data_IF_338326251101
#
_entry.id   IF_338326251101
#
_cell.length_a   1.000
_cell.length_b   1.000
_cell.length_c   1.000
_cell.angle_alpha   90.00
_cell.angle_beta   90.00
_cell.angle_gamma   90.00
#
_symmetry.space_group_name_H-M   'P 1'
#
loop_
_entity.id
_entity.type
_entity.pdbx_description
1 polymer ?
#
# COMPACT_ATOMS: atom_id res chain seq x y z
N UNK A 1 5.33 10.28 -13.50
CA UNK A 1 6.91 10.78 -13.85
C UNK A 1 7.21 11.49 -15.31
N UNK A 2 7.75 12.65 -14.99
CA UNK A 2 9.06 13.37 -15.83
C UNK A 2 9.89 13.06 -16.05
N UNK A 3 10.23 12.73 -17.91
CA UNK A 3 11.22 12.87 -17.94
C UNK A 3 11.56 13.77 -18.51
N UNK A 4 12.44 14.82 -18.32
CA UNK A 4 12.64 16.20 -18.45
C UNK A 4 13.98 16.45 -19.84
N UNK A 5 14.67 14.83 -20.15
CA UNK A 5 15.21 15.64 -21.33
C UNK A 5 14.37 15.39 -22.46
N UNK A 6 15.18 16.42 -23.47
CA UNK A 6 14.96 16.53 -24.70
C UNK A 6 14.70 15.03 -25.14
N UNK A 7 13.87 14.67 -26.10
CA UNK A 7 13.15 13.25 -27.13
C UNK A 7 14.89 12.45 -27.52
N UNK A 8 15.76 13.95 -28.07
CA UNK A 8 16.90 13.49 -28.70
C UNK A 8 17.54 12.90 -28.19
N UNK A 9 17.88 13.35 -26.39
CA UNK A 9 18.93 12.81 -25.81
C UNK A 9 19.27 11.21 -25.41
N UNK A 10 20.29 11.02 -26.07
CA UNK A 10 20.50 9.49 -26.27
C UNK A 10 21.30 9.43 -24.39
N UNK A 11 22.12 10.03 -24.28
CA UNK A 11 23.41 10.03 -22.95
C UNK A 11 23.50 11.04 -22.28
N UNK A 12 22.47 11.34 -20.84
CA UNK A 12 22.36 12.43 -20.49
C UNK A 12 23.41 12.25 -19.56
N UNK A 13 23.92 13.53 -19.39
CA UNK A 13 25.16 13.94 -18.49
C UNK A 13 24.63 15.31 -17.39
N UNK A 14 24.23 14.55 -16.60
CA UNK A 14 23.72 15.22 -15.40
C UNK A 14 24.19 15.82 -14.90
N UNK A 15 24.33 16.57 -14.09
CA UNK A 15 24.88 17.71 -12.49
C UNK A 15 23.72 18.46 -12.30
N UNK A 16 23.51 18.33 -10.90
CA UNK A 16 23.07 19.28 -10.09
C UNK A 16 23.84 20.66 -9.91
N UNK A 17 22.97 21.83 -10.31
CA UNK A 17 23.43 22.98 -9.74
C UNK A 17 22.76 23.56 -9.35
N UNK A 18 23.89 23.97 -7.96
CA UNK A 18 23.30 24.34 -6.44
C UNK A 18 22.49 25.61 -6.71
N UNK A 19 23.37 26.77 -7.53
CA UNK A 19 22.88 27.90 -7.76
C UNK A 19 20.92 27.88 -9.08
N UNK A 20 20.58 26.95 -9.57
CA UNK A 20 19.54 26.45 -10.05
C UNK A 20 18.45 25.65 -8.63
N UNK A 21 19.10 25.09 -8.01
CA UNK A 21 18.44 23.84 -7.36
C UNK A 21 17.61 22.73 -8.18
N UNK A 22 18.54 22.29 -9.53
CA UNK A 22 17.72 21.67 -10.28
C UNK A 22 18.82 20.97 -10.47
N UNK A 23 18.73 19.81 -11.80
CA UNK A 23 19.45 18.68 -11.82
C UNK A 23 19.68 19.73 -13.41
N UNK A 24 20.67 19.55 -14.32
CA UNK A 24 20.90 20.42 -15.43
C UNK A 24 21.29 19.17 -16.50
N UNK A 25 21.40 18.94 -17.74
CA UNK A 25 21.52 18.01 -18.53
C UNK A 25 22.51 18.68 -19.26
N UNK A 26 23.67 18.55 -19.49
CA UNK A 26 24.83 18.96 -20.79
C UNK A 26 25.06 18.92 -21.79
N UNK A 27 24.49 17.44 -22.04
CA UNK A 27 24.28 16.88 -23.65
C UNK A 27 22.83 17.56 -23.91
N UNK A 28 21.43 17.44 -23.49
CA UNK A 28 20.87 18.00 -23.87
C UNK A 28 20.18 19.58 -23.94
N UNK A 29 20.66 20.20 -22.97
CA UNK A 29 20.81 21.60 -22.34
C UNK A 29 19.64 22.07 -21.46
N UNK A 30 19.08 20.87 -21.44
CA UNK A 30 17.49 21.11 -20.34
C UNK A 30 17.73 20.95 -18.72
N UNK A 31 16.85 21.83 -18.57
CA UNK A 31 17.03 21.54 -17.19
C UNK A 31 15.70 21.24 -16.24
N UNK A 32 15.66 19.99 -15.37
CA UNK A 32 14.86 19.14 -14.78
C UNK A 32 13.86 20.54 -13.81
N UNK A 33 13.33 21.10 -13.74
CA UNK A 33 12.30 22.12 -13.73
C UNK A 33 11.16 20.77 -12.92
N UNK A 34 10.34 21.06 -12.27
CA UNK A 34 8.67 20.64 -12.15
C UNK A 34 8.13 21.79 -11.88
N UNK A 35 7.23 22.84 -12.74
CA UNK A 35 6.80 24.24 -12.24
C UNK A 35 5.76 23.87 -10.89
N UNK A 36 6.00 24.48 -9.87
CA UNK A 36 5.46 24.46 -8.62
C UNK A 36 4.31 24.63 -8.54
N UNK A 37 3.56 25.08 -9.67
CA UNK A 37 1.96 24.90 -9.63
C UNK A 37 1.82 24.14 -10.63
N UNK A 38 2.05 23.11 -11.18
CA UNK A 38 1.91 21.80 -11.85
C UNK A 38 1.69 21.00 -10.61
N UNK A 39 0.59 20.84 -9.65
CA UNK A 39 -0.33 19.44 -9.39
C UNK A 39 -0.17 18.84 -10.13
N UNK A 40 0.71 17.48 -10.11
CA UNK A 40 0.98 16.69 -10.98
C UNK A 40 -0.54 16.07 -10.66
N UNK A 41 -1.82 15.97 -10.67
CA UNK A 41 -3.09 15.84 -10.73
C UNK A 41 -3.09 14.16 -12.14
N UNK A 42 -2.26 13.13 -11.35
CA UNK A 42 -2.83 11.75 -11.96
C UNK A 42 -4.55 12.07 -11.59
N UNK A 43 -5.53 12.16 -12.59
CA UNK A 43 -6.47 11.88 -12.57
C UNK A 43 -7.30 11.43 -12.12
N UNK A 44 -7.27 11.59 -10.33
CA UNK A 44 -8.06 10.29 -9.83
C UNK A 44 -9.67 10.61 -10.52
N UNK A 45 -10.16 9.71 -11.01
CA UNK A 45 -11.14 9.70 -11.80
C UNK A 45 -12.81 9.19 -10.85
N UNK A 46 -13.27 10.08 -9.82
CA UNK A 46 -14.04 9.73 -9.54
C UNK A 46 -15.13 9.05 -10.22
N UNK A 47 -14.87 7.71 -10.05
CA UNK A 47 -16.38 7.20 -11.08
C UNK A 47 -17.55 7.57 -9.85
N UNK A 48 -18.00 8.33 -10.23
CA UNK A 48 -19.73 7.93 -9.72
C UNK A 48 -19.80 6.76 -10.16
N UNK A 49 -19.81 5.84 -9.10
CA UNK A 49 -20.89 4.56 -9.56
C UNK A 49 -22.41 5.51 -9.16
N UNK A 50 -22.94 5.28 -10.50
CA UNK A 50 -24.18 5.16 -10.71
C UNK A 50 -24.74 3.65 -10.93
N UNK A 51 -25.18 3.58 -9.80
CA UNK A 51 -25.72 1.73 -9.29
C UNK A 51 -26.70 1.84 -10.38
N UNK A 52 -26.34 1.34 -11.49
CA UNK A 52 -27.12 0.28 -12.96
C UNK A 52 -27.05 -0.33 -11.79
N UNK A 53 -28.47 -1.07 -12.14
CA UNK A 53 -28.60 -2.91 -11.85
C UNK A 53 -27.82 -3.84 -12.74
N UNK A 54 -26.64 -3.53 -13.03
CA UNK A 54 -25.39 -4.49 -13.75
C UNK A 54 -25.63 -6.09 -12.75
N UNK A 55 -25.93 -6.62 -13.43
CA UNK A 55 -25.99 -8.08 -13.20
C UNK A 55 -24.87 -8.20 -11.49
N UNK A 56 -25.29 -8.45 -10.59
CA UNK A 56 -24.57 -8.95 -9.07
C UNK A 56 -24.03 -10.09 -8.98
N UNK A 57 -23.33 -10.33 -9.88
CA UNK A 57 -22.64 -11.66 -10.24
C UNK A 57 -21.49 -11.78 -9.20
N UNK A 58 -21.70 -12.66 -8.11
CA UNK A 58 -20.61 -12.65 -7.10
C UNK A 58 -20.02 -14.19 -7.92
N UNK A 59 -18.49 -13.82 -7.83
CA UNK A 59 -17.50 -14.92 -8.04
C UNK A 59 -16.34 -15.21 -6.83
N UNK A 60 -16.29 -14.59 -6.09
CA UNK A 60 -15.42 -14.47 -4.76
C UNK A 60 -16.04 -14.47 -3.33
N UNK A 61 -15.55 -15.29 -2.77
CA UNK A 61 -14.24 -16.12 -2.78
C UNK A 61 -14.95 -17.00 -3.82
N UNK A 62 -14.08 -17.84 -4.05
CA UNK A 62 -13.62 -18.69 -5.60
C UNK A 62 -14.68 -20.02 -4.86
N UNK A 63 -14.10 -20.37 -3.88
CA UNK A 63 -14.65 -21.74 -2.90
C UNK A 63 -16.37 -21.73 -2.76
N UNK A 64 -17.16 -20.79 -3.23
CA UNK A 64 -18.47 -20.50 -2.97
C UNK A 64 -18.97 -20.55 -4.16
N UNK A 65 -20.07 -21.48 -4.00
CA UNK A 65 -21.04 -21.50 -5.57
C UNK A 65 -22.02 -20.90 -5.53
N UNK A 66 -21.58 -19.90 -6.56
CA UNK A 66 -22.70 -18.91 -6.73
C UNK A 66 -23.65 -19.49 -7.78
N UNK A 67 -24.23 -18.98 -8.04
CA UNK A 67 -26.08 -19.25 -9.48
C UNK A 67 -25.77 -18.42 -9.83
N UNK A 68 -25.87 -18.18 -11.07
CA UNK A 68 -26.37 -17.29 -12.01
C UNK A 68 -28.19 -17.07 -12.26
N UNK A 69 -28.83 -16.12 -11.49
CA UNK A 69 -30.29 -16.59 -12.06
C UNK A 69 -30.19 -16.17 -13.64
N UNK A 70 -30.44 -17.12 -13.96
CA UNK A 70 -30.68 -16.89 -15.57
C UNK A 70 -32.47 -16.78 -15.62
N UNK A 71 -32.77 -15.18 -15.95
CA UNK A 71 -34.01 -15.27 -15.91
C UNK A 71 -34.81 -16.21 -17.33
N UNK A 72 -35.25 -17.01 -16.41
CA UNK A 72 -36.10 -17.76 -17.21
C UNK A 72 -37.61 -16.83 -17.55
N UNK A 73 -37.69 -15.62 -18.30
CA UNK A 73 -39.19 -15.75 -18.76
C UNK A 73 -39.60 -16.95 -20.35
N UNK A 74 -39.94 -18.16 -20.36
CA UNK A 74 -40.60 -18.66 -21.45
C UNK A 74 -41.41 -19.64 -20.80
N UNK A 75 -42.59 -19.66 -21.05
CA UNK A 75 -43.68 -20.48 -20.48
C UNK A 75 -43.68 -21.89 -21.01
N UNK A 76 -44.68 -23.00 -20.59
CA UNK A 76 -45.03 -23.69 -19.95
C UNK A 76 -45.56 -24.19 -21.29
N UNK A 77 -44.83 -25.18 -22.38
CA UNK A 77 -45.95 -25.89 -23.54
C UNK A 77 -44.72 -27.20 -23.41
N UNK A 78 -45.74 -28.46 -23.38
CA UNK A 78 -45.25 -29.59 -23.48
C UNK A 78 -45.23 -30.12 -24.66
N UNK A 79 -44.53 -30.67 -25.70
CA UNK A 79 -44.53 -32.08 -26.74
C UNK A 79 -43.27 -32.70 -27.12
N UNK A 80 -43.53 -33.84 -27.25
CA UNK A 80 -42.36 -35.20 -27.31
C UNK A 80 -42.02 -35.22 -28.98
N UNK A 81 -41.10 -36.18 -28.81
CA UNK A 81 -40.38 -35.45 -30.09
C UNK A 81 -40.46 -36.18 -31.72
N UNK A 82 -40.11 -36.12 -32.99
CA UNK A 82 -40.19 -36.75 -34.08
C UNK A 82 -38.78 -36.50 -34.74
N UNK A 83 -37.89 -37.07 -35.14
CA UNK A 83 -36.32 -36.77 -35.89
C UNK A 83 -36.72 -37.07 -37.48
N UNK A 84 -35.52 -36.19 -38.12
CA UNK A 84 -35.42 -36.51 -39.45
C UNK A 84 -34.00 -36.46 -39.69
N UNK A 85 -32.93 -37.08 -40.26
CA UNK A 85 -31.71 -36.98 -41.14
C UNK A 85 -31.98 -36.18 -42.34
N UNK A 86 -30.85 -35.24 -42.51
CA UNK A 86 -29.33 -35.42 -43.94
C UNK A 86 -29.50 -34.27 -44.38
N UNK A 87 -28.19 -34.71 -44.54
CA UNK A 87 -27.25 -34.12 -45.91
C UNK A 87 -27.10 -32.73 -45.95
N UNK A 88 -25.56 -32.02 -45.32
CA UNK A 88 -24.52 -31.87 -46.94
C UNK A 88 -24.46 -30.37 -47.55
N UNK A 89 -22.95 -29.99 -47.29
CA UNK A 89 -22.38 -29.37 -48.30
C UNK A 89 -22.30 -27.76 -48.33
N UNK A 90 -21.77 -26.73 -48.49
CA UNK A 90 -19.86 -27.02 -48.83
C UNK A 90 -19.73 -25.55 -48.12
N UNK A 91 -18.12 -25.33 -48.21
CA UNK A 91 -17.32 -24.13 -47.98
C UNK A 91 -17.66 -22.91 -48.37
N UNK A 92 -16.94 -22.02 -47.84
CA UNK A 92 -16.72 -20.48 -48.42
C UNK A 92 -15.77 -19.66 -47.75
N UNK A 93 -14.64 -19.86 -48.60
CA UNK A 93 -13.45 -19.03 -48.06
C UNK A 93 -13.93 -17.40 -48.20
N UNK A 94 -13.56 -17.13 -47.36
CA UNK A 94 -13.27 -15.16 -47.19
C UNK A 94 -11.99 -14.81 -46.75
N UNK A 95 -11.19 -14.89 -47.40
CA UNK A 95 -9.99 -14.38 -47.24
C UNK A 95 -9.57 -13.14 -46.51
N UNK A 96 -8.51 -13.38 -45.56
CA UNK A 96 -7.28 -12.26 -45.29
C UNK A 96 -7.02 -11.42 -46.30
N UNK A 97 -7.44 -9.88 -45.53
CA UNK A 97 -6.80 -8.49 -46.24
C UNK A 97 -5.24 -8.61 -45.33
N UNK A 98 -4.50 -8.69 -45.56
CA UNK A 98 -3.10 -8.28 -45.32
C UNK A 98 -3.44 -6.90 -45.01
N UNK A 99 -3.36 -5.72 -43.68
CA UNK A 99 -3.24 -4.20 -43.60
C UNK A 99 -2.03 -4.19 -43.74
N UNK A 100 -0.80 -4.18 -44.32
CA UNK A 100 0.51 -3.53 -43.97
C UNK A 100 0.38 -2.48 -43.72
N UNK A 101 0.75 -1.73 -42.67
CA UNK A 101 0.88 -0.57 -42.75
C UNK A 101 1.99 -0.51 -41.89
N UNK A 102 3.51 -0.53 -42.05
CA UNK A 102 4.52 -0.19 -41.60
C UNK A 102 4.84 1.28 -40.84
N UNK A 103 3.78 0.97 -39.52
CA UNK A 103 4.10 2.42 -38.76
C UNK A 103 5.41 2.17 -37.87
N UNK A 104 6.50 3.30 -38.72
CA UNK A 104 7.66 3.65 -37.48
C UNK A 104 7.80 3.27 -35.98
N UNK A 105 8.10 2.48 -35.56
CA UNK A 105 8.72 2.08 -34.83
C UNK A 105 8.63 3.05 -33.59
N UNK A 106 7.24 3.38 -32.74
CA UNK A 106 6.58 3.65 -31.38
C UNK A 106 8.11 3.74 -30.63
N UNK A 107 8.84 5.09 -30.65
CA UNK A 107 9.96 5.17 -29.32
C UNK A 107 9.84 4.24 -28.36
N UNK A 108 10.44 3.16 -27.64
CA UNK A 108 9.82 2.47 -26.56
C UNK A 108 10.30 3.65 -25.44
N UNK A 109 9.39 4.41 -24.81
CA UNK A 109 9.82 5.11 -23.43
C UNK A 109 10.53 3.97 -22.74
N UNK A 110 11.52 4.14 -22.17
CA UNK A 110 12.16 3.41 -21.09
C UNK A 110 11.28 3.48 -19.71
N UNK A 111 10.13 2.44 -19.63
CA UNK A 111 9.85 2.50 -18.04
C UNK A 111 10.92 2.39 -17.21
N UNK A 112 10.34 3.54 -16.29
CA UNK A 112 11.07 3.14 -14.87
C UNK A 112 11.20 1.80 -14.22
N UNK A 113 10.02 1.35 -14.20
CA UNK A 113 9.33 0.40 -13.82
C UNK A 113 9.88 -0.98 -14.80
N UNK A 114 10.72 -1.09 -14.50
CA UNK A 114 10.57 -3.13 -15.04
C UNK A 114 9.62 -3.94 -14.44
N UNK A 115 8.50 -4.77 -15.63
CA UNK A 115 7.65 -5.46 -15.39
C UNK A 115 7.87 -6.50 -14.13
N UNK A 116 7.52 -6.29 -12.87
CA UNK A 116 7.20 -7.33 -11.87
C UNK A 116 6.63 -8.50 -12.26
N UNK A 117 7.04 -9.92 -11.76
CA UNK A 117 6.69 -11.58 -11.96
C UNK A 117 6.76 -12.05 -10.62
N UNK A 118 5.96 -12.89 -10.36
CA UNK A 118 6.12 -14.06 -9.10
C UNK A 118 6.26 -13.20 -7.65
N UNK A 119 7.82 -13.56 -7.17
CA UNK A 119 8.18 -13.11 -5.63
C UNK A 119 9.08 -11.97 -6.24
N UNK A 120 9.08 -11.49 -7.24
CA UNK A 120 10.26 -10.25 -7.45
C UNK A 120 9.47 -8.91 -6.66
N UNK A 121 10.65 -7.98 -6.20
CA UNK A 121 9.91 -6.59 -5.31
C UNK A 121 11.11 -5.86 -6.34
N UNK A 122 10.89 -4.56 -6.16
CA UNK A 122 11.85 -3.40 -6.13
C UNK A 122 12.05 -3.16 -5.26
N UNK A 123 13.68 -2.70 -4.90
CA UNK A 123 14.41 -1.78 -3.82
C UNK A 123 14.57 -0.73 -4.29
N UNK A 124 14.31 0.13 -3.31
CA UNK A 124 14.95 1.61 -3.24
C UNK A 124 16.26 1.73 -2.48
N UNK A 125 17.43 1.70 -3.31
CA UNK A 125 18.52 2.35 -2.97
C UNK A 125 18.85 4.02 -3.04
N UNK A 126 18.66 4.41 -1.48
CA UNK A 126 18.57 5.74 -1.19
C UNK A 126 19.61 6.34 -0.94
N UNK A 127 20.12 7.04 -1.86
CA UNK A 127 21.46 7.81 -2.22
C UNK A 127 22.00 8.64 -1.08
N UNK A 128 23.65 8.47 -0.80
CA UNK A 128 23.99 9.23 0.44
C UNK A 128 23.44 10.46 0.65
N UNK A 129 23.66 11.99 1.31
CA UNK A 129 23.62 13.01 1.45
C UNK A 129 23.00 13.68 2.65
N UNK A 130 23.43 14.97 2.94
CA UNK A 130 23.09 15.64 4.00
C UNK A 130 21.20 16.04 4.26
N UNK A 131 20.79 16.25 5.36
CA UNK A 131 19.03 16.03 5.03
C UNK A 131 18.67 17.28 4.03
N UNK A 132 18.97 18.26 4.09
CA UNK A 132 18.53 19.19 2.72
C UNK A 132 18.67 19.30 1.19
N UNK A 133 20.21 18.04 1.24
CA UNK A 133 20.35 17.60 -0.31
C UNK A 133 19.01 17.04 -1.12
N UNK A 134 18.91 17.57 -2.31
CA UNK A 134 18.19 16.74 -3.13
C UNK A 134 18.06 15.11 -3.03
N UNK A 135 16.64 14.56 -2.73
CA UNK A 135 16.66 12.79 -2.50
C UNK A 135 16.85 12.70 -3.89
N UNK A 136 17.85 11.30 -3.62
CA UNK A 136 18.11 10.45 -4.89
C UNK A 136 18.39 9.16 -4.84
N UNK A 137 17.84 7.97 -5.89
CA UNK A 137 18.01 6.65 -5.38
C UNK A 137 18.28 5.91 -6.95
N UNK A 138 18.76 4.56 -6.36
CA UNK A 138 18.21 3.74 -7.52
C UNK A 138 17.43 2.67 -6.97
N UNK A 139 16.36 2.13 -8.27
CA UNK A 139 15.44 1.48 -7.83
C UNK A 139 16.08 -0.10 -8.89
N UNK A 140 16.20 -1.34 -7.92
CA UNK A 140 16.51 -2.72 -8.41
C UNK A 140 15.52 -3.71 -8.27
N UNK A 141 15.58 -4.65 -9.14
CA UNK A 141 14.23 -5.67 -9.12
C UNK A 141 15.12 -6.59 -8.06
N UNK A 142 14.63 -7.02 -7.20
CA UNK A 142 14.87 -8.66 -6.71
C UNK A 142 13.80 -9.21 -6.42
N UNK A 143 14.78 -11.04 -6.07
CA UNK A 143 13.72 -11.78 -6.11
C UNK A 143 13.60 -12.10 -4.08
N UNK A 144 12.62 -12.13 -3.65
CA UNK A 144 12.38 -12.46 -2.43
C UNK A 144 13.00 -14.06 -2.08
N UNK A 145 12.79 -15.06 -2.96
CA UNK A 145 13.56 -16.19 -2.86
C UNK A 145 14.93 -16.24 -2.31
N UNK A 146 15.95 -15.09 -2.79
CA UNK A 146 17.00 -15.07 -2.27
C UNK A 146 17.22 -14.64 -0.91
N UNK A 147 16.25 -14.14 -0.37
CA UNK A 147 16.26 -13.42 1.01
C UNK A 147 17.41 -12.41 0.81
N UNK A 148 17.08 -11.34 0.20
CA UNK A 148 17.97 -10.02 0.15
C UNK A 148 17.79 -9.53 1.57
N UNK A 149 18.57 -8.30 2.17
CA UNK A 149 18.67 -7.90 3.17
C UNK A 149 18.58 -6.42 2.58
N UNK A 150 17.16 -5.99 3.23
CA UNK A 150 16.52 -4.77 3.07
C UNK A 150 15.79 -4.21 4.55
N UNK A 151 15.79 -3.26 4.52
CA UNK A 151 14.31 -2.30 5.46
C UNK A 151 13.28 -1.96 4.80
N UNK A 152 11.80 -2.48 5.44
CA UNK A 152 10.53 -1.75 5.11
C UNK A 152 10.34 -0.64 5.81
N UNK A 153 9.74 0.40 5.31
CA UNK A 153 8.72 1.22 5.70
C UNK A 153 7.76 1.62 5.62
N UNK A 154 6.94 2.05 6.91
CA UNK A 154 5.90 2.03 7.40
C UNK A 154 5.53 3.54 7.36
N UNK A 155 4.41 4.09 6.64
CA UNK A 155 4.30 5.43 7.02
C UNK A 155 2.49 5.64 6.60
N UNK A 156 2.43 7.10 6.03
CA UNK A 156 1.26 7.66 6.13
C UNK A 156 1.35 8.38 4.68
N UNK A 157 0.47 8.00 3.48
CA UNK A 157 0.67 8.81 2.33
C UNK A 157 0.37 10.49 2.49
N UNK A 158 -0.54 10.79 3.02
CA UNK A 158 -0.64 11.63 3.75
C UNK A 158 0.04 12.70 4.86
N UNK A 159 0.44 13.40 4.61
CA UNK A 159 0.74 14.18 6.35
C UNK A 159 -0.48 14.31 7.40
N UNK A 160 -0.07 14.76 8.98
CA UNK A 160 -0.96 15.08 9.11
C UNK A 160 -2.16 16.21 9.21
N UNK A 161 -2.11 16.95 7.83
CA UNK A 161 -2.76 18.05 7.62
C UNK A 161 -3.46 17.63 6.23
N UNK A 162 -3.53 15.78 6.20
CA UNK A 162 -4.22 14.86 5.33
C UNK A 162 -3.75 15.55 3.78
N UNK A 163 -2.54 16.68 3.15
CA UNK A 163 -1.93 16.64 2.22
C UNK A 163 -1.26 15.08 1.80
N UNK A 164 -1.78 14.76 0.59
CA UNK A 164 -1.65 13.51 -0.17
C UNK A 164 -0.93 14.12 -1.73
N UNK A 165 -0.98 15.44 -2.07
CA UNK A 165 -0.05 15.83 -3.15
C UNK A 165 1.30 15.60 -3.42
N UNK A 166 1.34 15.27 -4.48
CA UNK A 166 3.12 14.93 -4.81
C UNK A 166 3.30 15.47 -5.49
N UNK A 167 3.75 16.64 -4.33
CA UNK A 167 4.58 17.91 -4.23
C UNK A 167 6.10 17.87 -4.66
N UNK A 168 6.57 16.54 -3.89
CA UNK A 168 8.45 16.26 -3.39
C UNK A 168 8.69 15.41 -5.17
N UNK A 169 9.89 15.63 -4.96
CA UNK A 169 10.30 15.20 -6.42
C UNK A 169 11.99 14.36 -5.74
N UNK A 170 11.50 13.33 -6.44
CA UNK A 170 12.79 11.94 -6.18
C UNK A 170 13.24 11.65 -7.37
N UNK A 171 14.49 12.19 -7.46
CA UNK A 171 15.40 12.04 -8.57
C UNK A 171 16.31 10.03 -8.78
N UNK A 172 15.92 9.60 -9.89
CA UNK A 172 15.69 8.12 -9.71
C UNK A 172 17.04 7.48 -11.01
N UNK A 173 18.12 7.04 -10.90
CA UNK A 173 18.42 6.32 -11.32
C UNK A 173 19.82 6.84 -12.19
N UNK A 174 20.70 7.04 -13.19
CA UNK A 174 21.65 7.69 -13.82
C UNK A 174 20.98 9.17 -14.73
N UNK A 175 19.90 8.88 -14.95
CA UNK A 175 19.30 9.84 -15.63
C UNK A 175 18.51 10.52 -14.71
N UNK A 176 18.15 10.69 -13.59
CA UNK A 176 17.65 11.33 -12.59
C UNK A 176 16.38 11.84 -13.66
N UNK A 177 15.40 10.81 -13.27
CA UNK A 177 14.23 10.56 -13.86
C UNK A 177 13.55 11.09 -12.35
N UNK A 178 12.25 11.73 -12.72
CA UNK A 178 11.30 12.69 -11.91
C UNK A 178 10.36 11.60 -11.59
N UNK A 179 10.45 11.32 -9.94
CA UNK A 179 9.33 10.40 -9.18
C UNK A 179 8.78 11.51 -8.29
N UNK A 180 7.63 11.81 -8.85
CA UNK A 180 7.37 13.03 -7.88
C UNK A 180 5.94 12.10 -6.63
N UNK A 181 6.44 12.55 -5.44
CA UNK A 181 6.36 12.03 -4.13
C UNK A 181 5.57 12.69 -2.99
N UNK A 182 4.70 12.39 -2.18
CA UNK A 182 4.45 13.18 -0.94
C UNK A 182 4.98 13.58 -0.21
N UNK A 183 5.10 14.94 0.67
CA UNK A 183 5.48 15.10 1.56
C UNK A 183 6.54 14.44 2.60
N UNK A 184 5.35 13.71 2.99
CA UNK A 184 5.54 12.63 4.53
C UNK A 184 6.64 11.76 3.49
N UNK A 185 6.36 11.34 2.59
CA UNK A 185 6.98 10.19 2.08
C UNK A 185 8.91 11.02 1.40
N UNK A 186 8.97 11.83 1.46
CA UNK A 186 9.73 12.72 0.94
C UNK A 186 10.98 13.17 2.56
N UNK A 187 10.21 13.51 3.54
CA UNK A 187 10.26 13.46 4.80
C UNK A 187 10.62 12.39 5.65
N UNK A 188 10.19 11.26 5.35
CA UNK A 188 10.63 9.76 5.27
C UNK A 188 11.60 9.76 5.39
N UNK A 189 12.32 9.48 4.01
CA UNK A 189 13.34 9.56 3.25
C UNK A 189 14.61 10.38 3.86
N UNK A 190 14.59 10.81 4.02
CA UNK A 190 15.27 12.23 4.59
C UNK A 190 15.61 11.75 5.60
N UNK A 191 14.63 11.57 6.61
CA UNK A 191 14.95 11.04 8.08
C UNK A 191 15.84 9.61 8.26
N UNK A 192 15.21 8.77 7.05
CA UNK A 192 16.14 7.72 6.80
C UNK A 192 17.17 7.56 6.14
N UNK A 193 17.83 8.87 5.59
CA UNK A 193 19.09 9.31 4.81
C UNK A 193 20.48 8.46 5.19
N UNK A 194 21.22 8.03 4.84
CA UNK A 194 22.57 8.24 5.58
C UNK A 194 23.41 9.02 4.63
N UNK A 195 24.23 9.97 5.59
CA UNK A 195 25.48 10.99 5.22
C UNK A 195 26.31 10.30 4.48
N UNK A 196 26.84 9.10 4.61
CA UNK A 196 28.10 8.66 3.72
C UNK A 196 27.91 7.19 3.15
N UNK A 197 26.57 6.61 3.41
CA UNK A 197 26.18 5.40 2.61
C UNK A 197 24.77 5.21 2.07
N UNK A 198 24.63 4.76 0.59
CA UNK A 198 23.67 4.09 0.46
C UNK A 198 22.69 3.52 1.77
N UNK A 199 21.02 3.21 1.52
CA UNK A 199 20.71 2.53 1.85
C UNK A 199 19.40 1.58 1.62
N UNK A 200 19.45 0.57 1.39
CA UNK A 200 18.49 0.18 0.94
C UNK A 200 16.56 0.11 1.47
N UNK A 201 15.83 0.47 0.61
CA UNK A 201 14.53 0.25 1.83
C UNK A 201 13.65 -0.08 0.73
N UNK A 202 12.43 -0.68 1.27
CA UNK A 202 11.20 -0.86 0.45
C UNK A 202 9.91 -0.03 0.94
N UNK A 203 9.39 1.02 0.05
CA UNK A 203 8.20 1.87 0.74
C UNK A 203 7.00 1.66 -0.52
N UNK A 204 5.70 1.01 -0.55
CA UNK A 204 4.59 0.39 -1.53
C UNK A 204 4.51 1.81 -2.37
N UNK A 205 4.62 3.15 -2.00
CA UNK A 205 4.57 4.38 -2.94
C UNK A 205 5.92 4.60 -3.88
N UNK A 206 6.64 3.68 -4.03
CA UNK A 206 8.03 3.67 -4.43
C UNK A 206 8.31 2.79 -5.16
N UNK A 207 8.15 1.80 -4.49
CA UNK A 207 8.21 0.21 -5.23
C UNK A 207 7.42 -0.45 -5.91
N UNK A 208 6.46 0.12 -5.79
CA UNK A 208 4.77 -0.50 -6.29
C UNK A 208 4.94 0.53 -7.33
N UNK A 209 4.81 0.06 -8.97
CA UNK A 209 4.41 0.55 -10.23
C UNK A 209 2.29 1.08 -9.62
N UNK A 210 2.18 2.08 -8.93
CA UNK A 210 1.17 2.26 -8.17
C UNK A 210 -0.37 2.56 -9.66
N UNK A 211 -0.12 2.73 -10.89
CA UNK A 211 -0.36 2.88 -12.10
C UNK A 211 -0.95 1.86 -12.77
N UNK A 212 -0.75 0.41 -12.15
CA UNK A 212 -0.32 -0.71 -12.76
C UNK A 212 -1.20 -1.43 -11.68
N UNK A 213 -2.46 -1.72 -11.91
CA UNK A 213 -3.26 -2.28 -10.81
C UNK A 213 -3.13 -3.77 -11.00
N UNK A 214 -2.62 -4.80 -11.79
CA UNK A 214 -2.17 -6.17 -11.72
C UNK A 214 -0.84 -6.47 -10.93
N UNK A 215 0.31 -5.30 -11.25
CA UNK A 215 1.06 -4.94 -10.59
C UNK A 215 0.60 -4.55 -8.67
N UNK A 216 -0.03 -3.74 -8.45
CA UNK A 216 -0.65 -3.72 -7.06
C UNK A 216 -1.19 -4.84 -6.73
N UNK A 217 -2.16 -5.69 -7.22
CA UNK A 217 -2.89 -6.37 -6.84
C UNK A 217 -1.78 -7.54 -6.05
N UNK A 218 -1.20 -7.95 -7.03
CA UNK A 218 0.15 -9.00 -7.18
C UNK A 218 0.97 -8.54 -5.34
N UNK A 219 1.90 -7.58 -5.66
CA UNK A 219 2.33 -6.76 -4.64
C UNK A 219 1.77 -6.88 -3.03
N UNK A 220 0.23 -6.07 -3.32
CA UNK A 220 -0.55 -6.27 -1.99
C UNK A 220 -0.80 -7.73 -1.67
N UNK A 221 -0.99 -8.73 -2.30
CA UNK A 221 -0.92 -10.30 -2.48
C UNK A 221 0.22 -10.51 -1.57
N UNK A 222 1.48 -10.35 -1.92
CA UNK A 222 2.97 -10.22 -0.77
C UNK A 222 3.24 -9.54 -0.07
N UNK A 223 2.52 -8.28 -0.16
CA UNK A 223 3.02 -7.76 1.44
C UNK A 223 3.37 -8.08 2.52
N UNK A 224 2.89 -9.15 3.39
CA UNK A 224 2.86 -9.78 4.43
C UNK A 224 4.79 -10.45 4.20
N UNK A 225 4.70 -11.36 3.21
CA UNK A 225 6.33 -11.83 3.07
C UNK A 225 7.12 -11.03 3.06
N UNK A 226 6.85 -9.23 2.27
CA UNK A 226 7.90 -7.96 1.76
C UNK A 226 8.03 -7.99 3.45
N UNK A 227 6.81 -7.55 4.09
CA UNK A 227 7.63 -6.96 5.65
C UNK A 227 7.99 -7.85 6.77
N UNK A 228 7.85 -9.35 6.36
CA UNK A 228 8.09 -10.26 7.30
C UNK A 228 9.19 -11.24 7.10
N UNK A 229 10.05 -10.53 5.83
CA UNK A 229 11.65 -10.73 5.42
C UNK A 229 12.37 -9.47 5.38
N UNK A 230 11.78 -8.26 5.64
CA UNK A 230 12.85 -7.31 6.05
C UNK A 230 13.52 -7.23 7.24
N UNK A 231 14.94 -7.15 6.80
CA UNK A 231 15.12 -6.86 8.45
C UNK A 231 15.02 -6.00 9.43
N UNK A 232 14.34 -5.23 9.57
CA UNK A 232 13.26 -4.77 10.30
C UNK A 232 12.17 -3.54 9.45
N UNK A 233 10.99 -3.15 10.27
CA UNK A 233 9.95 -2.19 10.22
C UNK A 233 10.29 -1.25 10.55
N UNK A 234 10.54 0.06 9.55
CA UNK A 234 10.88 1.55 9.88
C UNK A 234 9.37 1.86 9.88
N UNK A 235 8.82 2.23 10.62
CA UNK A 235 7.29 3.15 11.72
C UNK A 235 7.81 4.87 11.38
N UNK A 236 7.53 5.11 10.48
CA UNK A 236 7.35 6.41 10.85
C UNK A 236 6.50 7.44 11.16
N UNK A 237 6.25 7.61 11.78
CA UNK A 237 4.86 8.50 12.12
C UNK A 237 4.69 10.16 12.10
N UNK A 238 5.80 10.35 11.59
CA UNK A 238 5.79 12.37 10.47
C UNK A 238 7.05 13.07 11.43
N UNK A 239 6.78 14.11 11.43
CA UNK A 239 7.59 15.09 11.88
C UNK A 239 7.13 15.61 13.37
N UNK A 240 7.61 15.60 14.73
CA UNK A 240 7.19 16.34 15.79
C UNK A 240 7.20 17.76 15.63
N UNK A 241 6.38 18.44 15.97
CA UNK A 241 5.85 19.99 15.83
C UNK A 241 6.72 20.27 17.19
N UNK A 242 7.38 19.73 18.11
CA UNK A 242 7.92 20.28 19.08
C UNK A 242 9.43 19.40 19.55
N UNK A 243 9.44 19.29 18.47
CA UNK A 243 11.14 18.61 18.14
C UNK A 243 11.99 19.85 18.62
N UNK A 244 12.92 19.64 19.08
CA UNK A 244 13.81 20.70 19.68
C UNK A 244 14.78 21.15 18.42
N UNK A 245 15.70 19.76 17.71
CA UNK A 245 16.82 19.57 16.98
C UNK A 245 15.85 18.61 15.96
N UNK A 246 14.77 19.16 14.63
CA UNK A 246 14.71 18.91 13.69
C UNK A 246 15.76 17.88 12.47
N UNK A 247 16.59 18.70 12.75
CA UNK A 247 17.96 18.57 11.60
C UNK A 247 19.15 17.61 12.17
N UNK A 248 19.23 17.59 13.50
CA UNK A 248 20.77 17.46 13.49
C UNK A 248 21.26 15.94 14.02
N UNK A 249 20.01 15.31 14.28
CA UNK A 249 19.99 13.56 14.47
C UNK A 249 20.63 12.99 13.66
N UNK A 250 21.61 12.02 13.24
CA UNK A 250 22.64 11.10 12.15
C UNK A 250 21.44 10.33 12.45
N UNK A 251 21.03 9.46 10.88
CA UNK A 251 20.26 8.48 10.76
C UNK A 251 20.59 7.46 11.80
N UNK A 252 19.24 7.31 12.30
CA UNK A 252 18.97 5.99 13.06
C UNK A 252 20.24 5.19 13.55
N UNK A 253 21.11 5.61 14.32
CA UNK A 253 22.12 3.98 14.10
C UNK A 253 21.11 3.36 15.63
N UNK A 254 20.95 2.19 15.17
CA UNK A 254 20.01 1.26 16.00
C UNK A 254 20.55 1.08 17.08
N UNK A 255 21.80 1.43 17.97
CA UNK A 255 22.45 1.15 18.60
C UNK A 255 21.91 1.45 20.24
N UNK A 256 21.47 3.14 20.37
CA UNK A 256 21.11 3.81 21.44
C UNK A 256 20.22 3.31 22.09
N UNK A 257 20.02 2.63 23.36
CA UNK A 257 18.95 2.43 24.37
C UNK A 257 19.32 3.67 25.15
N UNK A 258 18.09 4.94 24.41
CA UNK A 258 18.34 6.55 24.96
C UNK A 258 17.39 6.86 24.48
N UNK A 259 17.04 6.77 22.91
CA UNK A 259 15.78 7.39 22.30
C UNK A 259 14.73 7.58 22.58
N UNK A 260 13.90 7.36 24.13
CA UNK A 260 12.49 7.28 23.91
C UNK A 260 11.34 8.04 23.50
N UNK A 261 10.44 7.88 22.44
CA UNK A 261 9.73 8.93 22.39
C UNK A 261 8.57 9.20 23.55
N UNK A 262 8.69 10.23 24.14
CA UNK A 262 7.67 10.81 24.79
C UNK A 262 6.35 11.30 24.67
N UNK A 263 5.27 10.84 25.02
CA UNK A 263 4.39 11.45 24.55
C UNK A 263 3.90 13.30 25.07
N UNK A 264 4.54 13.87 24.55
CA UNK A 264 4.08 15.46 24.82
C UNK A 264 3.16 16.03 24.06
N UNK A 265 2.39 14.97 22.96
CA UNK A 265 0.98 15.55 22.62
C UNK A 265 0.24 13.88 22.66
N UNK A 266 -0.87 14.10 22.33
CA UNK A 266 -1.99 12.78 22.05
C UNK A 266 -1.68 12.14 21.07
N UNK A 267 -0.90 11.21 21.07
CA UNK A 267 0.00 10.48 19.66
C UNK A 267 -1.45 9.62 19.08
N UNK A 268 -2.79 9.14 19.95
CA UNK A 268 -3.74 8.71 19.47
C UNK A 268 -4.30 9.15 18.62
N UNK A 269 -4.20 10.21 18.21
CA UNK A 269 -4.74 11.12 16.99
C UNK A 269 -4.15 11.12 16.05
N UNK A 270 -2.82 10.51 15.55
CA UNK A 270 -2.31 10.66 14.63
C UNK A 270 -2.86 9.41 13.92
N UNK A 271 -2.50 10.13 12.11
CA UNK A 271 -3.36 9.38 10.84
C UNK A 271 -3.08 8.03 11.24
N UNK A 272 -1.16 8.13 10.99
CA UNK A 272 -0.66 6.75 11.35
C UNK A 272 -1.87 5.60 12.05
N UNK A 273 -1.74 5.26 13.61
CA UNK A 273 -2.73 4.63 14.15
C UNK A 273 -4.00 4.23 13.54
N UNK A 274 -4.41 4.82 12.53
CA UNK A 274 -5.87 4.89 12.05
C UNK A 274 -5.73 4.14 10.73
N UNK A 275 -4.57 4.01 10.08
CA UNK A 275 -4.45 3.67 8.65
C UNK A 275 -4.33 1.95 8.45
N UNK A 276 -4.87 1.55 7.94
CA UNK A 276 -5.76 0.05 7.69
C UNK A 276 -4.56 -0.85 7.31
N UNK A 277 -3.59 -0.60 6.01
CA UNK A 277 -2.44 -1.11 6.07
C UNK A 277 -1.30 -1.40 6.89
N UNK A 278 -1.28 -0.25 8.11
CA UNK A 278 -0.22 -0.42 9.05
C UNK A 278 -0.15 -1.44 9.60
N UNK A 279 -1.55 -2.11 9.94
CA UNK A 279 -2.15 -3.34 10.66
C UNK A 279 -0.92 -4.67 10.56
N UNK A 280 -0.87 -4.94 8.45
CA UNK A 280 -0.31 -5.82 8.41
C UNK A 280 1.03 -5.93 8.17
N UNK A 281 1.56 -4.49 8.39
CA UNK A 281 2.88 -3.96 7.83
C UNK A 281 3.50 -4.10 9.70
N UNK A 282 3.24 -3.84 10.46
CA UNK A 282 3.75 -3.82 11.66
C UNK A 282 3.34 -5.25 12.70
N UNK A 283 2.44 -5.74 12.17
CA UNK A 283 2.11 -7.25 12.98
C UNK A 283 2.87 -8.21 12.08
N UNK A 284 2.89 -8.14 11.00
CA UNK A 284 3.91 -9.07 9.97
C UNK A 284 5.58 -8.85 10.73
N UNK A 285 5.74 -7.81 10.65
CA UNK A 285 7.41 -6.72 11.23
C UNK A 285 8.46 -8.05 11.98
N UNK A 286 9.52 -8.74 11.68
CA UNK A 286 9.96 -9.29 12.75
C UNK A 286 10.68 -8.50 14.14
N UNK A 287 11.10 -7.43 13.36
CA UNK A 287 11.60 -6.04 14.54
C UNK A 287 10.73 -4.76 13.96
N UNK A 288 10.67 -3.94 14.88
CA UNK A 288 9.80 -3.03 14.11
C UNK A 288 10.63 -1.81 15.25
N UNK A 289 10.83 -0.60 14.67
CA UNK A 289 11.37 0.59 15.09
C UNK A 289 10.33 2.00 14.77
N UNK A 290 10.02 2.62 15.91
CA UNK A 290 8.79 3.50 15.37
C UNK A 290 10.22 5.22 15.57
N UNK A 291 9.73 5.90 14.54
CA UNK A 291 9.98 7.30 14.36
C UNK A 291 9.28 8.40 14.55
N UNK A 292 9.75 9.43 14.95
CA UNK A 292 9.08 10.46 15.17
C UNK A 292 9.54 12.04 15.57
N UNK A 293 9.58 12.63 14.05
CA UNK A 293 10.46 13.78 14.32
C UNK A 293 12.16 13.19 14.70
N UNK A 294 13.11 13.90 15.13
CA UNK A 294 14.11 13.16 15.80
C UNK A 294 14.33 12.47 16.62
N UNK A 295 12.99 11.83 17.06
CA UNK A 295 12.89 10.80 18.42
C UNK A 295 12.30 9.38 17.87
N UNK A 296 12.41 8.32 18.65
CA UNK A 296 12.33 7.23 18.12
C UNK A 296 12.98 5.80 18.98
N UNK A 297 12.19 4.70 18.97
CA UNK A 297 12.40 3.25 19.41
C UNK A 297 12.36 2.12 19.18
N UNK A 298 12.48 1.23 19.70
CA UNK A 298 11.98 -0.56 19.57
C UNK A 298 10.37 -0.18 19.71
N UNK A 299 9.59 -0.97 18.90
CA UNK A 299 8.25 -1.21 18.60
C UNK A 299 7.76 -1.80 20.01
N UNK A 300 8.61 -2.46 20.71
CA UNK A 300 8.24 -2.97 22.12
C UNK A 300 8.41 -2.34 23.36
N UNK A 301 9.51 -1.30 22.97
CA UNK A 301 9.89 -0.65 24.02
C UNK A 301 8.81 0.95 24.29
N UNK A 302 7.96 0.93 22.85
CA UNK A 302 7.16 1.93 22.19
C UNK A 302 6.00 1.85 23.10
N UNK A 303 5.38 0.68 23.11
CA UNK A 303 4.14 -0.07 23.40
C UNK A 303 4.56 -1.27 24.87
N UNK A 304 5.65 -1.46 25.11
CA UNK A 304 4.88 -1.98 26.50
C UNK A 304 5.38 -0.88 27.62
N UNK A 305 5.26 -1.05 28.96
CA UNK A 305 5.26 -0.15 29.88
C UNK A 305 6.34 -0.64 30.08
N UNK A 306 7.29 -0.44 31.18
CA UNK A 306 8.36 -0.36 32.10
C UNK A 306 8.36 -1.61 32.92
N UNK A 307 8.52 -2.46 32.66
CA UNK A 307 8.26 -3.10 34.51
C UNK A 307 8.87 -2.59 35.17
N UNK A 308 8.31 -2.74 36.23
CA UNK A 308 8.69 -2.34 37.65
C UNK A 308 9.88 -2.32 38.30
N UNK A 309 11.45 -1.93 37.56
CA UNK A 309 12.26 -1.44 38.62
C UNK A 309 12.51 -0.11 39.01
N UNK A 310 13.14 -0.17 40.40
CA UNK A 310 12.88 1.74 40.57
C UNK A 310 11.72 2.48 40.60
N UNK A 311 11.71 2.27 42.31
CA UNK A 311 10.78 3.79 43.02
C UNK A 311 11.56 4.80 42.63
N UNK A 312 11.76 5.42 41.55
CA UNK A 312 12.02 6.78 41.08
C UNK A 312 12.17 7.44 40.13
N UNK A 313 11.39 8.03 39.35
CA UNK A 313 10.70 8.74 38.47
C UNK A 313 11.09 8.61 36.83
N UNK A 314 9.73 7.35 36.58
CA UNK A 314 9.35 7.02 35.26
C UNK A 314 7.80 6.65 35.26
N UNK A 315 6.62 7.68 35.41
CA UNK A 315 5.31 7.66 35.44
C UNK A 315 5.04 7.97 33.98
N UNK A 316 5.79 8.45 32.97
CA UNK A 316 4.85 8.78 31.69
C UNK A 316 5.03 7.65 30.83
N UNK A 317 5.66 6.81 30.96
CA UNK A 317 5.69 5.36 30.26
C UNK A 317 4.58 4.47 29.79
N UNK A 318 4.22 4.51 31.48
CA UNK A 318 2.99 3.39 31.49
C UNK A 318 1.89 4.00 30.93
N UNK A 319 1.40 5.27 30.08
CA UNK A 319 0.58 6.20 29.92
C UNK A 319 0.43 5.61 28.34
N UNK A 320 1.28 5.30 27.46
CA UNK A 320 1.86 5.59 26.37
C UNK A 320 0.90 4.52 25.06
N UNK A 321 0.97 3.11 26.19
CA UNK A 321 0.40 1.89 25.64
C UNK A 321 -0.88 1.88 25.93
N UNK A 322 -1.84 2.26 27.62
CA UNK A 322 -2.65 2.06 28.13
C UNK A 322 -3.83 3.13 26.68
N UNK A 323 -2.86 4.69 26.64
CA UNK A 323 -4.14 5.21 25.79
C UNK A 323 -4.03 4.80 24.38
N UNK A 324 -2.91 4.17 24.01
CA UNK A 324 -3.04 3.94 22.33
C UNK A 324 -3.87 2.77 22.17
N UNK A 325 -3.95 1.64 23.53
CA UNK A 325 -4.01 0.63 22.82
C UNK A 325 -5.70 0.74 23.42
N UNK A 326 -6.37 1.32 24.21
CA UNK A 326 -7.54 1.60 24.37
C UNK A 326 -8.31 2.27 23.11
N UNK A 327 -7.75 3.21 22.49
CA UNK A 327 -7.70 3.83 21.31
C UNK A 327 -7.26 3.11 19.91
N UNK A 328 -6.90 2.01 20.11
CA UNK A 328 -6.38 1.40 19.03
C UNK A 328 -6.00 -0.23 19.29
N UNK A 329 -7.19 -0.82 19.50
CA UNK A 329 -7.06 -2.38 19.30
C UNK A 329 -6.39 -3.45 19.13
N UNK A 330 -5.79 -2.95 17.85
CA UNK A 330 -4.72 -3.33 16.52
C UNK A 330 -3.43 -3.58 17.53
N UNK A 331 -3.14 -2.57 17.62
CA UNK A 331 -1.76 -2.73 18.47
C UNK A 331 -1.55 -3.63 19.16
N UNK A 332 -2.33 -4.93 20.12
CA UNK A 332 -2.12 -5.98 20.38
C UNK A 332 -1.96 -6.98 19.45
N UNK A 333 -2.14 -6.99 17.63
CA UNK A 333 -2.22 -7.98 16.91
C UNK A 333 -0.27 -7.73 16.35
N UNK A 334 0.53 -6.61 16.92
CA UNK A 334 1.72 -6.68 16.64
C UNK A 334 2.74 -7.80 17.65
N UNK A 335 2.02 -7.90 18.56
CA UNK A 335 2.74 -8.26 19.98
C UNK A 335 2.22 -10.27 20.34
N UNK A 336 0.89 -10.81 19.56
CA UNK A 336 0.76 -11.38 19.62
C UNK A 336 0.97 -12.36 18.30
N UNK A 337 1.08 -13.68 18.51
CA UNK A 337 1.55 -14.53 17.99
C UNK A 337 0.93 -14.94 16.59
N UNK A 338 2.13 -14.95 15.23
CA UNK A 338 2.17 -14.39 14.05
C UNK A 338 1.08 -15.16 12.94
N UNK A 339 0.80 -16.23 13.50
CA UNK A 339 0.04 -17.71 12.56
C UNK A 339 -1.13 -17.33 13.03
N UNK A 340 -2.38 -16.99 12.27
CA UNK A 340 -3.71 -17.03 12.49
C UNK A 340 -4.40 -17.79 11.82
N UNK A 341 -5.06 -18.36 12.03
CA UNK A 341 -6.28 -19.14 10.85
C UNK A 341 -7.24 -18.33 10.50
N UNK A 342 -8.05 -18.51 9.37
CA UNK A 342 -9.12 -18.01 8.31
C UNK A 342 -10.01 -18.05 9.50
N UNK A 343 -10.43 -18.48 10.50
CA UNK A 343 -11.79 -18.69 11.66
C UNK A 343 -11.53 -17.20 12.42
N UNK A 344 -9.91 -16.70 12.01
CA UNK A 344 -10.03 -15.63 13.39
C UNK A 344 -10.57 -14.12 12.95
N UNK A 345 -10.57 -14.19 10.80
CA UNK A 345 -10.48 -13.31 10.58
C UNK A 345 -11.76 -12.41 11.25
N UNK A 346 -13.03 -12.94 11.54
CA UNK A 346 -13.92 -11.71 12.45
C UNK A 346 -13.54 -10.82 13.60
N UNK A 347 -12.91 -11.78 14.64
CA UNK A 347 -11.57 -11.31 15.38
C UNK A 347 -11.38 -9.71 15.18
N UNK A 348 -10.29 -10.04 13.83
CA UNK A 348 -9.51 -9.48 13.19
C UNK A 348 -10.22 -7.72 12.96
N UNK A 349 -11.44 -8.30 12.21
CA UNK A 349 -12.17 -7.02 11.81
C UNK A 349 -12.51 -6.64 13.23
N UNK A 350 -13.02 -6.85 14.04
CA UNK A 350 -13.39 -6.15 15.06
C UNK A 350 -12.59 -5.52 15.73
N UNK A 351 -11.01 -5.95 16.10
CA UNK A 351 -9.93 -5.42 16.13
C UNK A 351 -9.43 -3.98 15.54
N UNK A 352 -9.78 -3.66 14.43
CA UNK A 352 -9.39 -2.81 13.77
C UNK A 352 -10.36 -2.16 12.57
N UNK A 353 -11.79 -2.07 13.43
CA UNK A 353 -12.94 -1.12 13.25
C UNK A 353 -12.17 0.18 12.98
N UNK A 354 -11.47 0.35 14.31
CA UNK A 354 -10.92 2.19 14.40
C UNK A 354 -10.08 2.44 13.14
N UNK A 355 -9.93 1.76 11.89
CA UNK A 355 -8.80 2.07 11.08
C UNK A 355 -9.37 2.36 9.55
N UNK A 356 -8.61 2.63 9.00
CA UNK A 356 -9.21 3.82 7.70
C UNK A 356 -8.70 3.06 6.43
N UNK A 357 -9.37 3.56 5.70
CA UNK A 357 -8.63 2.76 3.94
C UNK A 357 -9.47 3.75 3.06
N UNK A 358 -8.54 4.54 1.96
CA UNK A 358 -8.90 5.21 1.07
C UNK A 358 -9.82 4.34 0.00
N UNK A 359 -9.58 3.17 0.14
CA UNK A 359 -10.16 1.97 -0.70
C UNK A 359 -10.74 1.24 0.31
N UNK A 360 -12.55 1.16 0.61
CA UNK A 360 -13.29 0.55 1.73
C UNK A 360 -12.55 -1.21 1.43
N UNK A 361 -12.47 -1.71 -0.24
CA UNK A 361 -11.85 -2.80 -0.15
C UNK A 361 -10.65 -3.33 0.68
N UNK A 362 -9.83 -2.43 1.14
CA UNK A 362 -8.59 -2.67 2.05
C UNK A 362 -9.13 -2.63 3.11
N UNK A 363 -10.41 -2.84 3.79
CA UNK A 363 -10.69 -2.96 5.18
C UNK A 363 -10.57 -4.85 4.98
N UNK A 364 -10.75 -5.57 3.90
CA UNK A 364 -10.39 -6.70 3.76
C UNK A 364 -9.32 -7.23 3.29
N UNK A 365 -8.82 -6.46 2.50
CA UNK A 365 -7.52 -7.02 1.73
C UNK A 365 -6.40 -6.91 2.94
N UNK A 366 -6.25 -5.98 3.47
CA UNK A 366 -4.97 -6.02 4.44
C UNK A 366 -4.83 -6.90 5.20
N UNK A 367 -6.32 -7.74 6.15
CA UNK A 367 -6.38 -8.71 7.22
C UNK A 367 -6.12 -10.19 5.99
N UNK A 368 -6.42 -10.09 5.01
CA UNK A 368 -6.02 -11.76 4.12
C UNK A 368 -4.73 -12.14 4.76
N UNK A 369 -3.42 -11.03 3.77
CA UNK A 369 -2.26 -11.37 4.62
C UNK A 369 -2.05 -11.85 5.91
N UNK A 370 -2.46 -11.32 6.94
CA UNK A 370 -2.43 -11.99 8.38
C UNK A 370 -2.93 -12.95 8.85
N UNK A 371 -3.67 -13.87 7.84
CA UNK A 371 -4.08 -15.16 8.07
C UNK A 371 -3.84 -16.12 6.79
N UNK A 372 -3.43 -17.76 7.22
CA UNK A 372 -2.99 -18.50 7.06
C UNK A 372 -4.19 -19.41 6.25
N UNK A 373 -4.04 -20.34 5.31
CA UNK A 373 -5.20 -20.86 4.43
C UNK A 373 -6.33 -20.17 4.16
N UNK A 374 -6.19 -18.70 3.38
CA UNK A 374 -6.56 -17.90 2.67
C UNK A 374 -6.73 -18.09 1.21
N UNK A 375 -5.77 -18.79 0.89
CA UNK A 375 -5.91 -19.28 -0.52
C UNK A 375 -6.49 -20.45 -1.30
N UNK A 376 -7.30 -22.10 -0.41
CA UNK A 376 -7.71 -22.42 -0.39
C UNK A 376 -9.30 -22.08 -0.53
N UNK A 377 -9.62 -21.15 -0.04
CA UNK A 377 -11.36 -20.76 -0.44
C UNK A 377 -11.43 -19.85 -1.37
N UNK A 378 -9.93 -18.85 -1.65
CA UNK A 378 -9.85 -18.21 -2.92
C UNK A 378 -9.71 -16.99 -2.26
N UNK A 379 -9.69 -16.61 -1.30
CA UNK A 379 -9.62 -15.10 -0.57
C UNK A 379 -8.39 -14.12 -0.97
N UNK A 380 -7.77 -14.04 -1.97
CA UNK A 380 -7.06 -13.23 -2.27
C UNK A 380 -7.68 -11.82 -2.85
N UNK A 381 -6.03 -10.69 -2.45
CA UNK A 381 -6.86 -9.77 -3.02
C UNK A 381 -7.00 -9.77 -4.28
N UNK A 382 -8.10 -9.05 -4.60
CA UNK A 382 -8.18 -8.54 -6.49
C UNK A 382 -8.88 -7.47 -6.41
N UNK A 383 -8.32 -6.09 -6.92
CA UNK A 383 -8.81 -4.37 -7.37
C UNK A 383 -9.31 -4.72 -8.90
N UNK A 384 -9.44 -5.98 -9.33
CA UNK A 384 -10.76 -5.84 -10.30
C UNK A 384 -11.95 -6.09 -9.47
N UNK A 385 -12.59 -6.36 -8.77
CA UNK A 385 -13.91 -6.44 -8.07
C UNK A 385 -14.39 -5.20 -7.39
N UNK A 386 -15.68 -5.21 -7.40
CA UNK A 386 -16.32 -4.13 -7.35
C UNK A 386 -16.34 -3.95 -5.55
N UNK A 387 -16.50 -3.12 -4.69
CA UNK A 387 -17.18 -2.67 -3.36
C UNK A 387 -18.36 -3.99 -2.74
N UNK A 388 -19.13 -4.16 -3.62
CA UNK A 388 -19.94 -4.96 -3.20
C UNK A 388 -19.93 -6.01 -3.72
N UNK A 389 -19.12 -6.69 -3.97
CA UNK A 389 -18.66 -7.98 -5.25
C UNK A 389 -17.94 -8.21 -3.78
N UNK A 390 -17.21 -7.62 -2.75
CA UNK A 390 -16.00 -8.25 -2.22
C UNK A 390 -16.45 -8.41 -0.57
N UNK A 391 -17.68 -7.53 -0.41
CA UNK A 391 -18.41 -6.95 0.81
C UNK A 391 -19.21 -8.38 1.06
N UNK A 392 -19.73 -8.28 -0.10
CA UNK A 392 -21.05 -9.25 0.00
C UNK A 392 -20.33 -11.05 -0.15
N UNK A 393 -19.49 -11.39 -0.78
CA UNK A 393 -18.30 -12.04 -0.70
C UNK A 393 -17.91 -12.65 0.65
N UNK A 394 -17.64 -11.87 1.04
CA UNK A 394 -16.97 -12.08 2.37
C UNK A 394 -18.17 -12.47 3.38
N UNK A 395 -18.88 -11.55 3.52
CA UNK A 395 -19.70 -12.15 4.36
C UNK A 395 -20.75 -13.86 4.25
N UNK A 396 -20.79 -14.10 2.91
CA UNK A 396 -21.17 -15.00 2.46
C UNK A 396 -20.13 -16.19 3.08
N UNK A 397 -19.08 -15.95 3.17
CA UNK A 397 -17.93 -16.79 2.82
C UNK A 397 -18.25 -16.80 4.96
N UNK A 398 -18.70 -15.44 5.95
CA UNK A 398 -18.54 -16.01 6.97
C UNK A 398 -19.34 -16.77 7.57
N UNK A 399 -20.49 -16.23 6.83
CA UNK A 399 -21.95 -17.20 7.21
C UNK A 399 -21.51 -18.76 6.77
N UNK A 400 -21.21 -18.92 5.88
CA UNK A 400 -20.80 -20.99 5.92
C UNK A 400 -19.88 -21.11 6.64
N UNK A 401 -18.92 -20.68 6.98
CA UNK A 401 -17.96 -21.02 7.95
C UNK A 401 -17.86 -20.95 9.35
N UNK A 402 -18.98 -19.66 9.71
CA UNK A 402 -19.05 -19.53 11.04
C UNK A 402 -20.98 -19.25 11.24
N UNK A 403 -21.54 -20.55 11.25
CA UNK A 403 -22.77 -20.18 11.83
C UNK A 403 -23.55 -19.72 12.87
N UNK A 404 -22.05 -19.75 14.19
CA UNK A 404 -22.43 -19.27 15.54
C UNK A 404 -22.26 -17.43 15.46
N UNK A 405 -21.74 -16.93 14.49
CA UNK A 405 -21.40 -15.60 13.88
C UNK A 405 -22.91 -15.15 13.33
N UNK A 406 -23.66 -15.70 13.03
CA UNK A 406 -24.88 -14.79 11.86
C UNK A 406 -25.67 -13.64 12.48
N UNK A 407 -25.48 -14.08 14.18
CA UNK A 407 -26.20 -13.22 14.34
C UNK A 407 -25.83 -11.85 14.99
N UNK A 408 -24.08 -11.71 14.97
CA UNK A 408 -23.30 -10.63 15.44
C UNK A 408 -23.08 -9.94 14.09
N UNK A 409 -23.26 -10.48 12.99
CA UNK A 409 -23.32 -9.71 11.68
C UNK A 409 -24.57 -8.91 11.08
N UNK A 410 -26.02 -9.35 11.66
CA UNK A 410 -26.75 -8.14 11.55
C UNK A 410 -26.85 -7.60 12.79
N UNK A 411 -25.99 -7.43 13.92
CA UNK A 411 -26.20 -6.64 15.11
C UNK A 411 -25.36 -5.58 14.56
N UNK A 412 -24.57 -5.40 13.18
CA UNK A 412 -23.74 -4.45 13.19
C UNK A 412 -24.58 -3.71 11.23
N UNK A 413 -25.51 -4.35 11.06
CA UNK A 413 -26.02 -3.65 9.48
C UNK A 413 -27.45 -2.90 10.19
N UNK A 414 -27.42 -2.68 11.50
CA UNK A 414 -28.58 -2.05 12.45
C UNK A 414 -28.33 -0.82 13.58
N UNK A 415 -27.06 -0.90 13.43
CA UNK A 415 -26.27 0.41 13.76
C UNK A 415 -27.02 1.72 12.73
N UNK A 416 -27.77 2.94 12.88
CA UNK A 416 -28.06 3.90 12.21
C UNK A 416 -27.12 4.92 11.93
N UNK A 417 -26.44 4.75 10.95
CA UNK A 417 -25.95 6.38 9.78
C UNK A 417 -26.77 6.49 9.49
N UNK A 418 -27.24 7.54 10.31
CA UNK A 418 -27.87 8.82 9.72
C UNK A 418 -29.09 9.55 10.94
N UNK A 419 -28.38 9.95 11.70
CA UNK A 419 -29.34 10.90 12.33
C UNK A 419 -28.75 11.82 12.69
N UNK A 420 -28.27 12.96 11.91
CA UNK A 420 -27.85 14.34 11.89
C UNK A 420 -29.06 15.05 12.23
N UNK A 421 -29.09 15.65 13.38
CA UNK A 421 -29.63 16.92 13.33
C UNK A 421 -31.23 17.63 13.27
N UNK A 422 -32.18 17.05 13.49
CA UNK A 422 -33.32 17.91 13.65
C UNK A 422 -34.15 17.82 14.94
N UNK A 423 -33.40 18.67 15.67
CA UNK A 423 -34.16 19.77 16.60
C UNK A 423 -32.97 20.43 17.67
#
# INVERSE_FOLDING_TARGET
MINWHASTCRRPDVQFLDDLEAPTCFNCGEIGMIDENETLENTVGNALETSSRAEFSLCWPSSLPYVQETSATGGLTETAPIPNDNVGKQAGERTKLLNINDGVPKETQMSLYEPLSARRIRLLSLLPGSYHDPLRCELRTVDLQFKPEYEAVSYTWAGENGDASRSKRLYVGKRYDILAITNNCANALRRLRYVHHSRDLWLDAVCINQDNNNERSHQVGIMRNIYAMAKRVLIYLGEDPTDPEPQVTAPWTYAAKGNSIELREDMTKLSYFTRMWVVQEVASARCAWVLYGSRGAKWEDFVRPPHYFNNSALVPVHCNYELLASSHPWLQLAVQPKVRGVHELYELMIKTTSCQATDSRDKVFALLGLLTGTREPGLVPDYSLSRGQVFAGLTAFILKENTESLWRIFAMSSSPWDAIKLS
#
